data_IF_843105427517
#
_entry.id   IF_843105427517
#
_cell.length_a   1.000
_cell.length_b   1.000
_cell.length_c   1.000
_cell.angle_alpha   90.00
_cell.angle_beta   90.00
_cell.angle_gamma   90.00
#
_symmetry.space_group_name_H-M   'P 1'
#
loop_
_entity.id
_entity.type
_entity.pdbx_description
1 polymer ?
#
# COMPACT_ATOMS: atom_id res chain seq x y z
N UNK A 1 23.12 -16.83 2.33
CA UNK A 1 22.70 -18.34 3.07
C UNK A 1 21.59 -18.51 2.67
N UNK A 2 21.09 -20.01 2.58
CA UNK A 2 19.54 -20.34 2.46
C UNK A 2 19.15 -21.00 3.76
N UNK A 3 18.11 -20.04 4.16
CA UNK A 3 17.57 -20.68 5.57
C UNK A 3 17.08 -21.99 5.94
N UNK A 4 15.96 -22.53 4.73
CA UNK A 4 16.01 -24.12 5.12
C UNK A 4 17.16 -24.94 5.66
N UNK A 5 18.64 -24.35 5.34
CA UNK A 5 19.68 -25.12 5.29
C UNK A 5 20.03 -25.58 7.01
N UNK A 6 19.16 -24.42 8.16
CA UNK A 6 19.85 -24.42 9.15
C UNK A 6 18.47 -25.16 10.21
N UNK A 7 17.53 -25.72 9.89
CA UNK A 7 16.33 -26.40 10.24
C UNK A 7 17.15 -27.70 10.79
N UNK A 8 16.47 -28.33 11.78
CA UNK A 8 16.63 -29.99 12.29
C UNK A 8 16.23 -30.68 10.94
N UNK A 9 16.97 -32.09 10.93
CA UNK A 9 16.27 -33.10 10.62
C UNK A 9 14.83 -33.37 10.37
N UNK A 10 13.87 -33.30 10.16
CA UNK A 10 12.80 -33.80 10.68
C UNK A 10 11.61 -33.05 11.24
N UNK A 11 12.46 -31.43 11.09
CA UNK A 11 11.33 -30.27 11.73
C UNK A 11 10.45 -29.60 10.81
N UNK A 12 9.69 -30.73 9.48
CA UNK A 12 9.15 -30.22 8.99
C UNK A 12 8.24 -31.13 8.49
N UNK A 13 6.85 -31.13 9.18
CA UNK A 13 6.09 -32.31 9.07
C UNK A 13 5.21 -31.92 7.81
N UNK A 14 4.97 -30.91 7.24
CA UNK A 14 3.45 -30.81 6.40
C UNK A 14 3.93 -29.48 5.22
N UNK A 15 3.44 -29.42 4.17
CA UNK A 15 3.55 -28.79 4.02
C UNK A 15 3.11 -27.10 4.29
N UNK A 16 1.90 -27.20 5.21
CA UNK A 16 1.42 -25.89 5.88
C UNK A 16 2.22 -25.53 7.02
N UNK A 17 3.03 -26.55 7.26
CA UNK A 17 4.89 -26.04 7.93
C UNK A 17 5.52 -25.21 7.36
N UNK A 18 6.01 -25.71 6.06
CA UNK A 18 6.81 -25.41 5.44
C UNK A 18 6.42 -23.71 4.38
N UNK A 19 5.09 -24.00 4.53
CA UNK A 19 4.60 -22.51 4.20
C UNK A 19 4.96 -21.15 5.22
N UNK A 20 4.71 -21.87 6.40
CA UNK A 20 4.55 -21.09 7.68
C UNK A 20 5.71 -20.40 8.05
N UNK A 21 6.77 -21.70 7.82
CA UNK A 21 8.19 -21.01 7.86
C UNK A 21 8.99 -19.83 7.08
N UNK A 22 8.34 -20.59 6.07
CA UNK A 22 8.73 -19.52 4.36
C UNK A 22 8.34 -18.26 4.68
N UNK A 23 6.99 -18.56 5.10
CA UNK A 23 6.41 -16.66 5.11
C UNK A 23 6.96 -16.16 6.44
N UNK A 24 7.04 -16.70 8.23
CA UNK A 24 7.52 -16.13 8.51
C UNK A 24 8.90 -15.53 9.00
N UNK A 25 10.00 -16.15 7.70
CA UNK A 25 11.81 -16.03 6.98
C UNK A 25 11.19 -14.59 6.39
N UNK A 26 10.23 -14.26 5.50
CA UNK A 26 10.32 -13.45 4.64
C UNK A 26 9.06 -12.78 4.59
N UNK A 27 8.19 -12.58 5.42
CA UNK A 27 7.41 -11.91 5.60
C UNK A 27 8.33 -10.53 6.72
N UNK A 28 9.25 -11.09 7.25
CA UNK A 28 10.17 -10.31 8.52
C UNK A 28 10.85 -9.31 7.41
N UNK A 29 10.65 -9.57 6.11
CA UNK A 29 11.55 -8.70 5.38
C UNK A 29 10.59 -8.14 4.42
N UNK A 30 9.66 -8.19 4.44
CA UNK A 30 8.56 -6.99 3.88
C UNK A 30 8.85 -5.83 4.45
N UNK A 31 9.39 -4.98 3.67
CA UNK A 31 9.01 -3.62 3.68
C UNK A 31 7.54 -3.27 3.98
N UNK A 32 7.29 -2.49 5.46
CA UNK A 32 6.02 -2.19 5.63
C UNK A 32 5.81 -0.79 4.13
N UNK A 33 4.42 -1.54 3.98
CA UNK A 33 4.09 0.17 3.74
C UNK A 33 4.04 1.31 3.66
N UNK A 34 5.05 2.33 3.10
CA UNK A 34 5.01 3.35 3.37
C UNK A 34 3.99 4.12 2.98
N UNK A 35 3.59 4.56 4.44
CA UNK A 35 2.19 5.04 4.61
C UNK A 35 2.05 7.25 4.70
N UNK A 36 1.04 7.47 4.91
CA UNK A 36 0.82 9.25 5.06
C UNK A 36 1.99 9.61 6.51
N UNK A 37 1.70 9.50 7.18
CA UNK A 37 2.72 9.49 8.34
C UNK A 37 4.17 9.66 8.12
N UNK A 38 4.53 8.51 7.27
CA UNK A 38 6.06 8.07 6.53
C UNK A 38 6.57 9.19 5.79
N UNK A 39 5.43 9.90 5.20
CA UNK A 39 5.34 10.92 4.23
C UNK A 39 5.98 12.11 5.17
N UNK A 40 4.92 12.07 6.09
CA UNK A 40 5.00 13.51 6.50
C UNK A 40 6.10 13.87 7.68
N UNK A 41 6.72 12.45 7.99
CA UNK A 41 7.79 12.32 8.94
C UNK A 41 9.35 12.77 7.65
N UNK A 42 8.76 13.42 6.72
CA UNK A 42 10.44 13.45 5.51
C UNK A 42 9.95 15.22 5.58
N UNK A 43 11.01 15.71 6.20
CA UNK A 43 11.00 17.13 6.27
C UNK A 43 12.33 17.66 5.58
N UNK A 44 12.62 19.26 5.31
CA UNK A 44 13.67 19.37 4.54
C UNK A 44 14.53 19.92 5.80
N UNK A 45 16.17 19.21 5.82
CA UNK A 45 16.64 19.72 7.30
C UNK A 45 17.44 21.03 6.94
N UNK A 46 18.27 21.45 8.25
CA UNK A 46 18.69 22.79 7.81
C UNK A 46 19.93 22.49 7.30
N UNK A 47 19.88 23.18 5.87
CA UNK A 47 21.30 23.13 4.99
C UNK A 47 21.12 22.13 4.02
N UNK A 48 20.12 21.49 3.77
CA UNK A 48 19.74 20.41 2.73
C UNK A 48 19.14 21.31 1.09
N UNK A 49 20.34 20.96 0.80
CA UNK A 49 19.57 21.45 -0.67
C UNK A 49 18.02 21.11 -1.26
N UNK A 50 17.22 21.78 -1.65
CA UNK A 50 16.05 21.31 -2.27
C UNK A 50 15.70 20.61 -3.16
N UNK A 51 16.80 20.62 -4.09
CA UNK A 51 16.32 19.10 -4.99
C UNK A 51 16.83 17.76 -3.95
N UNK A 52 17.98 17.41 -3.11
CA UNK A 52 18.29 16.40 -1.67
C UNK A 52 16.62 15.83 -1.64
N UNK A 53 16.51 17.23 -1.00
CA UNK A 53 14.81 17.04 -0.04
C UNK A 53 14.02 16.13 -0.75
N UNK A 54 13.00 16.46 -2.40
CA UNK A 54 12.75 16.77 -2.97
C UNK A 54 12.69 15.75 -3.68
N UNK A 55 13.90 14.63 -4.03
CA UNK A 55 14.09 13.62 -4.46
C UNK A 55 14.10 12.48 -3.22
N UNK A 56 14.27 12.48 -2.00
CA UNK A 56 14.14 11.74 -0.74
C UNK A 56 11.92 11.43 -0.64
N UNK A 57 11.71 13.19 -0.79
CA UNK A 57 10.27 12.38 -1.11
C UNK A 57 9.66 11.75 -1.88
N UNK A 58 9.74 12.33 -3.48
CA UNK A 58 9.11 11.42 -4.33
C UNK A 58 9.59 10.08 -4.31
N UNK A 59 10.88 9.60 -3.93
CA UNK A 59 10.64 8.10 -4.00
C UNK A 59 10.14 7.68 -3.09
N UNK A 60 9.79 8.08 -1.82
CA UNK A 60 8.71 7.46 -0.26
C UNK A 60 7.48 8.25 -0.77
N UNK A 61 6.91 8.82 -1.56
CA UNK A 61 5.53 9.15 -2.62
C UNK A 61 5.42 8.13 -3.24
N UNK A 62 5.78 7.81 -4.41
CA UNK A 62 5.59 6.27 -5.24
C UNK A 62 5.89 5.09 -4.13
N UNK A 63 6.19 5.02 -3.46
CA UNK A 63 5.88 3.47 -2.16
C UNK A 63 4.50 4.18 -1.62
N UNK A 64 3.96 4.87 -1.57
CA UNK A 64 2.65 4.97 -0.43
C UNK A 64 1.31 4.23 -1.21
N UNK A 65 0.75 3.72 -0.90
CA UNK A 65 -0.48 3.26 -1.67
C UNK A 65 -1.60 4.52 -1.22
N UNK A 66 -2.03 5.31 -2.50
CA UNK A 66 -2.96 5.99 -1.69
C UNK A 66 -3.86 5.98 -1.15
N UNK A 67 -4.35 7.22 -0.56
CA UNK A 67 -5.64 6.63 0.35
C UNK A 67 -7.33 6.72 -0.23
N UNK A 68 -7.78 5.79 0.70
CA UNK A 68 -9.23 5.56 0.20
C UNK A 68 -10.15 6.51 -0.39
N UNK A 69 -9.78 7.88 0.20
CA UNK A 69 -10.27 9.05 -0.30
C UNK A 69 -10.06 9.56 -1.28
N UNK A 70 -8.09 9.03 -1.83
CA UNK A 70 -7.98 9.66 -3.34
C UNK A 70 -8.14 8.70 -4.13
N UNK A 71 -8.49 7.37 -4.16
CA UNK A 71 -8.66 6.16 -4.94
C UNK A 71 -10.60 6.41 -5.14
N UNK A 72 -11.15 6.97 -4.20
CA UNK A 72 -12.14 7.41 -4.74
C UNK A 72 -12.37 8.55 -5.88
N UNK A 73 -11.72 9.52 -5.56
CA UNK A 73 -11.93 10.44 -6.28
C UNK A 73 -11.18 10.09 -7.24
N UNK A 74 -10.18 9.27 -7.46
CA UNK A 74 -9.79 8.83 -8.60
C UNK A 74 -10.96 8.08 -9.47
N UNK A 75 -11.36 7.32 -9.17
CA UNK A 75 -12.38 6.24 -9.50
C UNK A 75 -13.45 7.11 -10.00
N UNK A 76 -13.92 7.99 -9.35
CA UNK A 76 -15.28 9.24 -9.33
C UNK A 76 -15.09 9.99 -10.75
N UNK A 77 -13.66 10.23 -10.64
CA UNK A 77 -12.71 11.49 -11.94
C UNK A 77 -12.77 10.74 -13.15
N UNK A 78 -12.66 9.22 -13.16
CA UNK A 78 -12.48 8.38 -14.15
C UNK A 78 -13.95 7.96 -14.97
N UNK A 79 -15.19 7.76 -14.27
CA UNK A 79 -15.96 7.05 -15.06
C UNK A 79 -17.07 8.08 -15.80
N UNK A 80 -17.61 7.57 -16.89
CA UNK A 80 -18.12 8.32 -18.22
C UNK A 80 -19.46 8.98 -17.47
N UNK A 81 -18.78 9.97 -17.64
CA UNK A 81 -19.63 11.54 -17.62
C UNK A 81 -21.00 10.97 -17.93
N UNK A 82 -22.50 11.22 -17.77
CA UNK A 82 -23.62 11.02 -17.72
C UNK A 82 -24.01 9.81 -17.44
N UNK A 83 -23.10 8.54 -17.05
CA UNK A 83 -23.44 7.22 -17.14
C UNK A 83 -24.76 7.46 -15.73
N UNK A 84 -25.72 6.15 -15.65
CA UNK A 84 -26.21 6.23 -14.34
C UNK A 84 -26.06 6.14 -12.98
N UNK A 85 -24.47 5.70 -13.17
CA UNK A 85 -23.68 5.13 -12.09
C UNK A 85 -22.90 6.13 -11.41
N UNK A 86 -22.53 7.32 -12.55
CA UNK A 86 -22.02 8.66 -12.77
C UNK A 86 -22.67 9.57 -11.73
N UNK A 87 -23.88 9.66 -11.83
CA UNK A 87 -25.13 10.60 -11.68
C UNK A 87 -25.35 9.92 -9.78
N UNK A 88 -25.47 8.70 -9.80
CA UNK A 88 -25.62 8.15 -8.56
C UNK A 88 -24.75 8.57 -7.51
N UNK A 89 -23.58 8.13 -7.89
CA UNK A 89 -22.48 8.38 -6.99
C UNK A 89 -21.82 9.92 -6.45
N UNK A 90 -22.52 10.85 -7.88
CA UNK A 90 -22.51 12.27 -7.20
C UNK A 90 -23.79 12.79 -6.28
N UNK A 91 -24.42 11.70 -5.81
CA UNK A 91 -25.52 12.72 -5.02
C UNK A 91 -25.45 12.05 -3.99
N UNK A 92 -24.46 11.05 -3.19
CA UNK A 92 -24.45 10.32 -2.73
C UNK A 92 -22.93 10.29 -2.14
N UNK A 93 -22.47 10.99 -0.57
CA UNK A 93 -21.00 11.22 -0.47
C UNK A 93 -20.99 9.29 0.21
N UNK A 94 -19.88 8.72 -0.76
CA UNK A 94 -19.35 7.11 -0.66
C UNK A 94 -17.88 7.86 0.00
N UNK A 95 -17.57 6.89 1.28
CA UNK A 95 -16.61 7.39 2.22
C UNK A 95 -15.10 6.38 2.23
N UNK A 96 -15.72 4.88 1.62
CA UNK A 96 -15.14 4.27 1.43
C UNK A 96 -15.03 3.11 0.07
N UNK A 97 -14.07 2.59 -0.51
CA UNK A 97 -13.74 1.79 -1.25
C UNK A 97 -14.97 0.53 -1.21
N UNK A 98 -15.21 0.31 -0.14
CA UNK A 98 -15.85 -0.73 -0.14
C UNK A 98 -17.63 -0.75 -0.61
N UNK A 99 -17.83 0.60 0.27
CA UNK A 99 -19.18 1.36 -0.30
C UNK A 99 -19.54 1.29 -2.02
N UNK A 100 -18.39 2.14 -2.41
CA UNK A 100 -17.95 2.35 -3.96
C UNK A 100 -18.52 1.11 -4.56
N UNK A 101 -17.88 0.21 -4.44
CA UNK A 101 -17.52 -1.37 -4.95
C UNK A 101 -19.26 -2.46 -4.61
N UNK A 102 -19.69 -2.13 -3.39
CA UNK A 102 -21.28 -2.94 -3.54
C UNK A 102 -22.12 -1.46 -4.33
N UNK A 103 -22.21 -0.85 -4.63
CA UNK A 103 -23.02 0.28 -5.25
C UNK A 103 -22.64 0.06 -7.21
N UNK A 104 -21.74 -0.69 -7.50
CA UNK A 104 -21.25 -0.39 -8.40
C UNK A 104 -21.93 -1.94 -9.51
#
# INVERSE_FOLDING_TARGET
>A
MAWYKSLPPGSIDSWTELCRLFTAHFTASRRQPKTEASLEAIIQRVGEPLRTYLERFNKAAVEVKPEDRMKLYLLDSGLRRGSDFSKAVGIEEIKTLDAFFEKA
#
